data_IF_375132616160
#
_entry.id   IF_375132616160
#
_cell.length_a   1.000
_cell.length_b   1.000
_cell.length_c   1.000
_cell.angle_alpha   90.00
_cell.angle_beta   90.00
_cell.angle_gamma   90.00
#
_symmetry.space_group_name_H-M   'P 1'
#
loop_
_entity.id
_entity.type
_entity.pdbx_description
1 polymer ?
#
# COMPACT_ATOMS: atom_id res chain seq x y z
N UNK A 1 -11.26 -7.96 -7.53
CA UNK A 1 -11.93 -6.88 -7.73
C UNK A 1 -11.46 -6.13 -7.91
N UNK A 2 -11.84 -4.36 -8.78
CA UNK A 2 -10.87 -3.47 -8.63
C UNK A 2 -10.89 -1.91 -8.62
N UNK A 3 -10.54 -1.51 -7.89
CA UNK A 3 -10.79 -0.01 -7.47
C UNK A 3 -10.30 1.06 -7.87
N UNK A 4 -10.88 2.05 -8.16
CA UNK A 4 -10.39 3.21 -8.83
C UNK A 4 -10.31 4.34 -8.22
N UNK A 5 -9.61 4.38 -6.90
CA UNK A 5 -10.05 5.81 -6.22
C UNK A 5 -9.50 7.34 -6.12
N UNK A 6 -9.44 8.07 -6.30
CA UNK A 6 -9.07 9.35 -6.90
C UNK A 6 -9.29 10.37 -5.64
N UNK A 7 -10.00 9.72 -4.88
CA UNK A 7 -10.55 11.04 -4.20
C UNK A 7 -9.86 11.09 -2.33
N UNK A 8 -9.42 11.57 -1.72
CA UNK A 8 -9.24 11.37 -0.36
C UNK A 8 -10.13 10.37 0.15
N UNK A 9 -9.98 9.57 0.47
CA UNK A 9 -11.46 9.17 1.31
C UNK A 9 -10.72 7.67 2.15
N UNK A 10 -11.34 8.06 3.80
CA UNK A 10 -11.16 7.25 4.66
C UNK A 10 -11.81 6.08 4.19
N UNK A 11 -11.00 5.01 4.39
CA UNK A 11 -10.88 3.79 4.48
C UNK A 11 -11.22 2.63 5.58
N UNK A 12 -12.36 2.34 6.22
CA UNK A 12 -12.08 1.37 7.45
C UNK A 12 -12.96 0.27 7.58
N UNK A 13 -12.95 -0.63 8.51
CA UNK A 13 -13.71 -1.82 8.63
C UNK A 13 -13.66 -2.69 7.58
N UNK A 14 -13.05 -2.74 6.23
CA UNK A 14 -13.56 -3.20 4.75
C UNK A 14 -12.82 -4.32 4.72
N UNK A 15 -13.36 -5.54 3.87
CA UNK A 15 -12.47 -6.62 3.68
C UNK A 15 -12.41 -6.82 1.94
N UNK A 16 -11.29 -6.39 1.70
CA UNK A 16 -10.92 -6.31 0.14
C UNK A 16 -9.80 -7.24 -0.04
N UNK A 17 -10.04 -8.72 0.37
CA UNK A 17 -9.24 -9.36 0.12
C UNK A 17 -9.56 -9.97 -1.01
N UNK A 18 -8.31 -10.53 -1.77
CA UNK A 18 -7.86 -10.55 -3.42
C UNK A 18 -8.52 -9.46 -3.87
N UNK A 19 -8.38 -8.55 -3.74
CA UNK A 19 -8.52 -7.32 -4.66
C UNK A 19 -7.33 -6.67 -5.58
N UNK A 20 -7.29 -6.40 -6.80
CA UNK A 20 -6.56 -5.74 -7.41
C UNK A 20 -6.99 -4.44 -7.96
N UNK A 21 -5.43 -3.32 -7.23
CA UNK A 21 -5.51 -2.08 -7.63
C UNK A 21 -4.68 -2.04 -8.52
N UNK A 22 -5.01 -1.52 -10.09
CA UNK A 22 -4.37 -1.14 -11.05
C UNK A 22 -4.49 0.34 -11.40
N UNK A 23 -3.30 1.02 -11.34
CA UNK A 23 -3.20 2.71 -11.78
C UNK A 23 -4.43 3.14 -11.31
N UNK A 24 -3.83 2.88 -10.10
CA UNK A 24 -5.46 3.59 -8.74
C UNK A 24 -4.63 4.91 -8.70
N UNK A 25 -4.58 5.92 -7.89
CA UNK A 25 -4.29 7.04 -7.31
C UNK A 25 -4.92 7.09 -5.81
N UNK A 26 -4.29 6.60 -5.27
CA UNK A 26 -4.26 6.22 -3.41
C UNK A 26 -4.02 7.28 -2.50
N UNK A 27 -3.20 8.69 -3.73
CA UNK A 27 -2.57 9.82 -2.53
C UNK A 27 -3.33 10.47 -1.79
N UNK A 28 -2.46 10.71 -0.41
CA UNK A 28 -3.81 10.56 0.89
C UNK A 28 -4.61 9.99 1.51
N UNK A 29 -4.69 8.72 0.80
CA UNK A 29 -6.09 7.69 1.21
C UNK A 29 -5.54 7.46 2.73
N UNK A 30 -6.51 7.25 3.21
CA UNK A 30 -6.50 6.29 5.22
C UNK A 30 -6.99 4.94 4.73
N UNK A 31 -6.55 4.23 5.61
CA UNK A 31 -7.05 2.72 5.35
C UNK A 31 -7.23 1.84 6.89
N UNK A 32 -8.12 2.35 7.24
CA UNK A 32 -7.92 1.70 9.10
C UNK A 32 -8.56 0.24 9.24
N UNK A 33 -7.98 -0.82 9.88
CA UNK A 33 -8.54 -1.81 9.99
C UNK A 33 -9.42 -2.17 8.96
N UNK A 34 -8.41 -2.57 8.00
CA UNK A 34 -8.94 -3.21 6.59
C UNK A 34 -7.92 -4.29 6.31
N UNK A 35 -8.55 -5.48 5.75
CA UNK A 35 -8.26 -6.80 5.12
C UNK A 35 -7.55 -6.66 3.73
N UNK A 36 -6.71 -6.38 3.16
CA UNK A 36 -5.94 -6.16 1.78
C UNK A 36 -5.14 -7.67 1.92
N UNK A 37 -5.90 -9.21 2.77
CA UNK A 37 -5.14 -10.20 2.38
C UNK A 37 -5.20 -10.73 0.88
N UNK A 38 -4.03 -11.30 -0.02
CA UNK A 38 -3.94 -11.60 -0.98
C UNK A 38 -3.73 -10.49 -2.27
N UNK A 39 -4.02 -9.24 -1.68
CA UNK A 39 -4.57 -8.13 -3.03
C UNK A 39 -2.99 -8.01 -4.00
N UNK A 40 -3.28 -7.82 -4.72
CA UNK A 40 -2.34 -6.83 -5.71
C UNK A 40 -2.57 -5.50 -6.08
N UNK A 41 -1.41 -4.73 -6.00
CA UNK A 41 -1.23 -3.45 -6.36
C UNK A 41 -0.03 -3.03 -7.45
N UNK A 42 -0.76 -2.71 -8.44
CA UNK A 42 -0.06 -2.55 -9.59
C UNK A 42 -0.22 -1.36 -10.18
N UNK A 43 1.04 -0.02 -10.43
CA UNK A 43 1.12 1.02 -10.95
C UNK A 43 0.46 1.97 -10.13
N UNK A 44 0.44 1.86 -8.55
CA UNK A 44 -0.59 2.76 -7.63
C UNK A 44 -0.04 3.81 -7.48
N UNK A 45 -0.80 5.23 -7.13
CA UNK A 45 0.70 5.69 -6.13
C UNK A 45 0.32 5.64 -4.65
N UNK A 46 1.03 5.61 -4.41
CA UNK A 46 0.71 5.19 -2.74
C UNK A 46 1.51 6.25 -2.18
N UNK A 47 1.62 7.76 -2.62
CA UNK A 47 1.93 8.72 -2.32
C UNK A 47 1.39 9.33 -0.77
N UNK A 48 1.95 9.34 -0.16
CA UNK A 48 1.40 9.96 1.96
C UNK A 48 0.16 8.96 2.41
N UNK A 49 0.22 7.96 1.85
CA UNK A 49 -0.92 7.18 1.93
C UNK A 49 -0.71 6.27 4.15
N UNK A 50 -1.61 6.29 4.62
CA UNK A 50 -2.12 5.94 5.83
C UNK A 50 -2.49 5.15 5.80
N UNK A 51 -1.98 3.80 6.34
CA UNK A 51 -2.30 2.23 6.46
C UNK A 51 -2.18 2.26 8.28
N UNK A 52 -3.50 2.03 9.27
CA UNK A 52 -3.12 1.49 10.44
C UNK A 52 -4.20 -0.07 10.41
N UNK A 53 -3.46 -0.59 10.98
CA UNK A 53 -3.95 -2.10 11.35
C UNK A 53 -4.75 -2.95 9.91
N UNK A 54 -4.07 -2.77 9.41
CA UNK A 54 -4.09 -3.56 7.65
C UNK A 54 -4.01 -4.97 7.94
N UNK A 55 -4.55 -5.60 6.94
CA UNK A 55 -3.81 -7.12 7.02
C UNK A 55 -3.50 -7.37 5.69
N UNK A 56 -1.92 -7.02 5.83
CA UNK A 56 -1.09 -7.43 3.97
C UNK A 56 -0.32 -8.53 4.04
N UNK A 57 -0.74 -9.71 4.42
CA UNK A 57 -0.82 -10.85 4.27
C UNK A 57 -0.59 -11.45 2.88
N UNK A 58 0.36 -12.05 2.01
CA UNK A 58 0.78 -12.78 0.92
C UNK A 58 0.17 -11.31 -0.21
N UNK A 59 -0.16 -9.88 0.28
CA UNK A 59 -0.30 -8.88 -0.65
C UNK A 59 1.38 -8.76 -1.48
N UNK A 60 0.80 -8.48 -2.56
CA UNK A 60 2.00 -7.67 -3.38
C UNK A 60 2.03 -6.80 -3.73
N UNK A 61 2.94 -5.53 -3.85
CA UNK A 61 3.09 -4.18 -4.24
C UNK A 61 4.18 -3.98 -5.47
N UNK A 62 4.04 -3.90 -6.37
CA UNK A 62 5.15 -3.66 -7.71
C UNK A 62 4.90 -2.61 -8.55
N UNK A 63 5.82 -1.99 -8.91
CA UNK A 63 5.94 -0.46 -9.38
C UNK A 63 5.59 0.42 -9.00
N UNK A 64 4.79 0.36 -7.34
CA UNK A 64 4.24 1.93 -6.58
C UNK A 64 5.42 2.76 -6.75
N UNK A 65 4.88 3.73 -6.56
CA UNK A 65 5.66 4.97 -6.44
C UNK A 65 5.49 5.14 -4.85
N UNK A 66 6.03 4.63 -3.84
CA UNK A 66 6.34 4.55 -2.29
C UNK A 66 7.02 6.24 -1.82
N UNK A 67 6.88 7.09 -2.55
CA UNK A 67 7.57 8.09 -2.16
C UNK A 67 7.35 8.51 -0.94
N UNK A 68 7.83 9.00 0.39
CA UNK A 68 7.63 9.05 1.67
C UNK A 68 6.86 8.28 2.42
N UNK A 69 5.97 6.98 1.73
CA UNK A 69 5.64 6.37 2.40
C UNK A 69 6.34 4.94 3.36
N UNK A 70 5.82 5.34 4.50
CA UNK A 70 6.50 4.41 6.04
C UNK A 70 5.99 3.07 6.48
N UNK A 71 6.93 2.16 6.84
CA UNK A 71 5.93 1.05 7.55
C UNK A 71 6.66 0.99 8.94
N UNK A 72 5.64 1.41 9.83
CA UNK A 72 6.21 1.28 11.52
C UNK A 72 7.05 2.48 11.70
N UNK A 73 7.02 3.55 10.82
CA UNK A 73 7.53 4.59 10.98
C UNK A 73 8.97 5.15 10.21
N UNK A 74 9.36 3.76 9.70
CA UNK A 74 10.12 3.77 8.73
C UNK A 74 10.32 3.80 7.50
N UNK A 75 10.81 4.66 6.75
CA UNK A 75 10.76 5.30 4.74
C UNK A 75 10.76 4.06 4.56
N UNK A 76 10.13 3.37 3.38
CA UNK A 76 10.08 1.97 2.70
C UNK A 76 11.26 2.34 2.06
N UNK A 77 11.30 3.18 1.09
CA UNK A 77 12.76 3.39 1.16
C UNK A 77 14.23 2.93 1.70
N UNK A 78 14.15 3.66 2.76
CA UNK A 78 15.81 2.79 3.59
C UNK A 78 15.17 1.72 3.69
N UNK A 79 14.32 1.19 3.96
CA UNK A 79 14.20 -0.59 3.67
C UNK A 79 14.71 -1.37 2.87
N UNK A 80 14.48 -0.88 1.89
CA UNK A 80 14.81 -1.27 0.63
C UNK A 80 16.24 -1.17 0.27
N UNK A 81 16.58 0.11 0.62
CA UNK A 81 17.96 0.36 0.52
C UNK A 81 19.27 -0.79 1.59
N UNK A 82 18.55 -0.92 2.61
CA UNK A 82 19.13 -1.65 3.64
C UNK A 82 19.20 -3.07 3.26
N UNK A 83 18.17 -3.33 2.51
CA UNK A 83 18.23 -4.88 2.03
C UNK A 83 19.18 -5.06 0.70
N UNK A 84 19.17 -4.37 -0.15
CA UNK A 84 19.92 -4.07 -1.37
C UNK A 84 21.51 -4.08 -1.14
N UNK A 85 21.73 -3.03 -0.02
CA UNK A 85 23.38 -3.34 0.91
C UNK A 85 23.29 -4.77 1.36
N UNK A 86 22.74 -5.44 1.93
CA UNK A 86 22.97 -6.64 2.61
C UNK A 86 22.81 -7.88 1.88
N UNK A 87 22.93 -8.17 0.29
CA UNK A 87 22.86 -9.07 -0.13
C UNK A 87 23.59 -8.37 -1.75
N UNK A 88 24.34 -7.56 -1.62
CA UNK A 88 25.77 -7.38 -2.71
C UNK A 88 26.70 -8.04 -2.31
#
# INVERSE_FOLDING_TARGET
>A
MKHNLREILPVHDSDVTDSHFANANLVHCRFQNVNFKQSKFTGVDFSEVVLVDVNLTNASITNANLTGTKINGILVSDLLAAYQAKIR
#
